data_IF_189928334487
#
_entry.id   IF_189928334487
#
_cell.length_a   1.000
_cell.length_b   1.000
_cell.length_c   1.000
_cell.angle_alpha   90.00
_cell.angle_beta   90.00
_cell.angle_gamma   90.00
#
_symmetry.space_group_name_H-M   'P 1'
#
loop_
_entity.id
_entity.type
_entity.pdbx_description
1 polymer ?
#
# COMPACT_ATOMS: atom_id res chain seq x y z
N UNK A 1 9.86 -10.08 -9.17
CA UNK A 1 8.29 -9.86 -8.97
C UNK A 1 8.54 -8.28 -8.59
N UNK A 2 9.02 -7.60 -7.61
CA UNK A 2 9.02 -6.44 -7.59
C UNK A 2 9.50 -5.24 -8.64
N UNK A 3 10.74 -5.70 -9.00
CA UNK A 3 10.99 -4.84 -10.57
C UNK A 3 9.82 -4.94 -11.43
N UNK A 4 8.76 -6.04 -11.35
CA UNK A 4 7.72 -6.02 -12.34
C UNK A 4 6.92 -5.28 -11.99
N UNK A 5 6.22 -5.54 -10.81
CA UNK A 5 4.95 -4.42 -10.26
C UNK A 5 5.74 -2.65 -10.12
N UNK A 6 7.19 -2.69 -10.28
CA UNK A 6 7.27 -1.18 -10.72
C UNK A 6 7.36 -0.67 -11.84
N UNK A 7 7.88 -1.87 -13.20
CA UNK A 7 7.63 -1.41 -14.62
C UNK A 7 6.01 -1.80 -15.04
N UNK A 8 5.30 -2.02 -14.51
CA UNK A 8 3.59 -1.95 -14.26
C UNK A 8 3.25 -1.00 -13.38
N UNK A 9 3.78 -0.03 -12.68
CA UNK A 9 3.23 0.87 -12.29
C UNK A 9 3.75 2.65 -13.06
N UNK A 10 5.16 1.97 -13.55
CA UNK A 10 5.51 3.41 -14.43
C UNK A 10 4.63 2.90 -15.76
N UNK A 11 4.38 1.93 -16.33
CA UNK A 11 3.76 1.69 -17.70
C UNK A 11 2.09 2.32 -17.54
N UNK A 12 1.32 2.27 -16.30
CA UNK A 12 0.35 2.23 -16.04
C UNK A 12 0.04 4.33 -15.59
N UNK A 13 1.27 4.65 -15.09
CA UNK A 13 1.56 6.15 -14.97
C UNK A 13 1.76 6.64 -16.15
N UNK A 14 2.54 6.25 -17.08
CA UNK A 14 2.63 6.71 -18.28
C UNK A 14 1.50 6.41 -19.16
N UNK A 15 0.48 5.55 -18.92
CA UNK A 15 -0.86 5.23 -19.92
C UNK A 15 -0.62 4.41 -21.04
N UNK A 16 0.76 3.70 -21.01
CA UNK A 16 1.80 3.31 -22.11
C UNK A 16 1.06 1.78 -22.58
N UNK A 17 -0.30 1.66 -23.49
CA UNK A 17 -1.07 0.99 -23.48
C UNK A 17 -0.73 -0.25 -23.92
N UNK A 18 0.49 -0.19 -24.74
CA UNK A 18 1.65 -1.16 -25.49
C UNK A 18 2.27 -2.26 -24.38
N UNK A 19 2.82 -1.12 -23.52
CA UNK A 19 3.53 -2.03 -22.23
C UNK A 19 2.49 -2.58 -21.35
N UNK A 20 1.65 -1.86 -21.22
CA UNK A 20 0.44 -2.66 -20.31
C UNK A 20 0.45 -3.80 -20.69
N UNK A 21 -0.32 -4.10 -22.47
CA UNK A 21 -0.27 -5.29 -22.86
C UNK A 21 0.93 -6.39 -22.56
N UNK A 22 1.67 -5.91 -22.76
CA UNK A 22 3.10 -6.71 -23.31
C UNK A 22 3.14 -7.23 -21.67
N UNK A 23 3.07 -6.40 -20.44
CA UNK A 23 3.56 -6.90 -18.97
C UNK A 23 2.47 -7.89 -18.52
N UNK A 24 0.72 -7.49 -19.10
CA UNK A 24 -0.39 -8.49 -19.00
C UNK A 24 -0.07 -10.26 -19.61
N UNK A 25 0.62 -10.22 -20.82
CA UNK A 25 0.49 -11.30 -20.77
C UNK A 25 2.46 -11.83 -20.63
N UNK A 26 2.84 -11.09 -19.61
CA UNK A 26 4.14 -11.61 -19.19
C UNK A 26 3.48 -13.25 -18.01
N UNK A 27 4.05 -14.43 -18.40
CA UNK A 27 4.00 -15.21 -16.98
C UNK A 27 3.88 -15.06 -15.55
N UNK A 28 4.54 -13.99 -15.20
CA UNK A 28 4.27 -13.18 -14.00
C UNK A 28 2.69 -12.49 -13.52
N UNK A 29 2.25 -12.35 -14.71
CA UNK A 29 0.96 -11.55 -14.52
C UNK A 29 0.06 -12.53 -13.81
N UNK A 30 -0.18 -14.14 -14.28
CA UNK A 30 -0.75 -15.17 -13.60
C UNK A 30 -0.94 -15.18 -11.98
N UNK A 31 0.35 -14.59 -11.15
CA UNK A 31 0.50 -14.61 -10.37
C UNK A 31 -0.36 -13.12 -9.35
N UNK A 32 -1.08 -11.89 -10.25
CA UNK A 32 -1.50 -11.07 -10.32
C UNK A 32 -2.94 -11.64 -9.53
N UNK A 33 -3.22 -10.51 -8.10
CA UNK A 33 -4.85 -10.23 -8.03
C UNK A 33 -5.65 -10.11 -9.66
N UNK A 34 -6.53 -10.59 -9.21
CA UNK A 34 -8.15 -9.92 -10.69
C UNK A 34 -7.88 -8.62 -10.63
N UNK A 35 -8.06 -8.31 -9.31
CA UNK A 35 -8.18 -6.89 -9.11
C UNK A 35 -7.50 -5.60 -10.17
N UNK A 36 -6.16 -6.17 -10.08
CA UNK A 36 -5.36 -5.35 -10.37
C UNK A 36 -5.03 -5.55 -12.07
N UNK A 37 -5.47 -7.10 -12.82
CA UNK A 37 -5.19 -7.50 -13.90
C UNK A 37 -6.21 -6.52 -14.50
N UNK A 38 -7.89 -6.24 -14.01
CA UNK A 38 -9.18 -5.53 -14.64
C UNK A 38 -8.88 -4.30 -14.44
N UNK A 39 -8.23 -3.25 -13.33
CA UNK A 39 -7.59 -2.31 -13.41
C UNK A 39 -6.73 -1.68 -14.74
N UNK A 40 -5.50 -3.05 -14.55
CA UNK A 40 -4.91 -2.22 -15.94
C UNK A 40 -5.56 -2.54 -17.01
N UNK A 41 -6.19 -3.90 -17.39
CA UNK A 41 -7.43 -3.71 -19.08
C UNK A 41 -7.92 -2.16 -19.11
N UNK A 42 -8.78 -1.77 -18.11
CA UNK A 42 -9.28 -0.98 -18.35
C UNK A 42 -8.66 0.23 -18.31
N UNK A 43 -7.89 0.66 -17.58
CA UNK A 43 -7.18 2.09 -18.10
C UNK A 43 -6.36 1.34 -19.56
N UNK A 44 -5.71 0.65 -20.16
CA UNK A 44 -5.34 0.31 -21.05
C UNK A 44 -6.50 0.20 -22.15
N UNK A 45 -7.63 0.22 -21.98
CA UNK A 45 -8.85 0.19 -22.75
C UNK A 45 -9.46 1.56 -22.95
N UNK A 46 -9.31 2.47 -21.74
CA UNK A 46 -9.93 3.80 -21.73
C UNK A 46 -9.27 4.68 -22.83
N UNK A 47 -9.67 5.49 -23.58
CA UNK A 47 -9.06 6.44 -24.41
C UNK A 47 -8.30 7.30 -23.88
N UNK A 48 -7.32 8.44 -24.89
CA UNK A 48 -7.19 9.29 -24.44
C UNK A 48 -8.04 10.58 -24.22
N UNK A 49 -8.18 11.44 -22.88
CA UNK A 49 -8.87 12.53 -23.44
C UNK A 49 -10.58 12.56 -22.35
N UNK A 50 -10.23 11.21 -22.03
CA UNK A 50 -11.31 10.85 -20.35
C UNK A 50 -11.26 10.69 -19.20
N UNK A 51 -12.54 10.43 -18.37
CA UNK A 51 -11.48 10.54 -16.71
C UNK A 51 -10.50 9.84 -16.59
N UNK A 52 -9.95 10.37 -15.91
CA UNK A 52 -8.46 9.75 -15.09
C UNK A 52 -8.76 8.32 -14.32
N UNK A 53 -8.42 6.99 -14.78
CA UNK A 53 -8.71 6.17 -13.46
C UNK A 53 -7.18 5.74 -13.06
N UNK A 54 -7.11 6.07 -11.74
CA UNK A 54 -5.95 6.08 -11.11
C UNK A 54 -5.98 4.30 -10.79
N UNK A 55 -4.66 4.04 -11.07
CA UNK A 55 -4.18 2.23 -10.72
C UNK A 55 -3.89 1.90 -9.10
N UNK A 56 -5.54 1.88 -8.07
CA UNK A 56 -5.05 1.94 -7.20
C UNK A 56 -4.75 1.18 -6.22
N UNK A 57 -5.17 -0.73 -7.29
CA UNK A 57 -4.89 -1.17 -6.87
C UNK A 57 -3.39 -2.10 -6.90
N UNK A 58 -2.98 -2.03 -8.09
CA UNK A 58 -1.82 -1.99 -8.38
C UNK A 58 -0.66 -1.34 -7.55
N UNK A 59 -1.08 0.14 -7.38
CA UNK A 59 -0.14 0.58 -6.43
C UNK A 59 -0.33 0.82 -5.29
N UNK A 60 -1.31 -0.61 -4.15
CA UNK A 60 -1.26 -1.00 -3.12
C UNK A 60 -0.54 -1.79 -3.35
N UNK A 61 -0.67 -3.18 -4.04
CA UNK A 61 0.18 -4.34 -4.02
C UNK A 61 1.46 -4.31 -4.56
N UNK A 62 2.06 -2.90 -5.35
CA UNK A 62 3.49 -2.53 -5.07
C UNK A 62 3.53 -2.32 -3.84
N UNK A 63 3.14 -1.25 -2.75
CA UNK A 63 3.55 -0.86 -1.78
C UNK A 63 3.79 -1.65 -1.04
N UNK A 64 2.68 -2.84 -0.75
CA UNK A 64 2.61 -4.29 0.26
C UNK A 64 4.20 -5.42 -0.20
N UNK A 65 4.22 -5.36 -1.09
CA UNK A 65 5.08 -6.16 -1.80
C UNK A 65 6.55 -5.38 -1.74
N UNK A 66 6.99 -4.22 -1.18
CA UNK A 66 8.31 -3.84 -1.47
C UNK A 66 8.57 -3.46 0.04
N UNK A 67 6.79 -3.08 0.95
CA UNK A 67 7.40 -3.23 2.52
C UNK A 67 8.04 -4.48 3.04
N UNK A 68 7.27 -5.61 2.56
CA UNK A 68 7.63 -6.94 2.62
C UNK A 68 8.88 -7.52 2.18
N UNK A 69 9.46 -6.86 1.45
CA UNK A 69 10.85 -7.15 1.51
C UNK A 69 11.64 -6.37 1.85
N UNK A 70 11.24 -5.47 2.71
CA UNK A 70 12.07 -4.14 3.25
C UNK A 70 12.46 -3.08 2.04
N UNK A 71 12.19 -3.43 0.67
CA UNK A 71 12.62 -2.30 -0.24
C UNK A 71 11.85 -0.60 0.18
N UNK A 72 10.92 -0.89 0.38
CA UNK A 72 10.45 0.53 1.25
C UNK A 72 9.97 0.72 2.60
N UNK A 73 11.25 1.46 3.11
CA UNK A 73 10.88 1.70 4.49
C UNK A 73 10.20 2.99 4.80
N UNK A 74 8.79 2.63 5.36
CA UNK A 74 7.83 3.91 5.41
C UNK A 74 8.21 5.34 6.63
N UNK A 75 8.28 6.07 5.84
CA UNK A 75 8.67 7.43 6.52
C UNK A 75 8.17 7.73 7.55
N UNK A 76 6.98 7.15 7.65
CA UNK A 76 6.12 7.33 8.91
C UNK A 76 6.52 6.47 10.37
N UNK A 77 7.26 5.45 9.62
CA UNK A 77 7.82 4.40 10.77
C UNK A 77 9.20 4.82 11.38
N UNK A 78 9.59 5.78 10.82
CA UNK A 78 10.95 6.68 11.55
C UNK A 78 10.43 7.21 12.33
N UNK A 79 9.10 7.41 12.62
CA UNK A 79 8.81 8.86 13.50
C UNK A 79 8.49 7.90 15.05
N UNK A 80 8.42 6.76 14.89
CA UNK A 80 8.50 6.14 16.64
C UNK A 80 9.68 5.94 17.02
N UNK A 81 10.44 6.55 17.82
CA UNK A 81 11.95 6.25 18.35
C UNK A 81 11.64 4.58 19.10
N UNK A 82 12.49 3.85 18.31
CA UNK A 82 12.36 2.51 18.92
C UNK A 82 13.52 2.74 20.54
N UNK A 83 12.42 2.70 21.26
CA UNK A 83 12.46 2.63 22.71
C UNK A 83 13.07 1.40 22.76
N UNK A 84 14.27 0.83 22.20
CA UNK A 84 15.01 0.00 22.71
C UNK A 84 15.07 -0.06 24.35
N UNK A 85 14.28 -0.14 25.22
CA UNK A 85 14.61 -0.94 26.82
C UNK A 85 14.31 -2.03 27.01
N UNK A 86 15.30 -2.42 27.63
CA UNK A 86 15.09 -3.61 28.51
C UNK A 86 14.43 -5.03 28.38
N UNK A 87 15.10 -5.77 28.23
CA UNK A 87 14.99 -7.23 29.11
C UNK A 87 14.11 -7.65 29.62
N UNK A 88 13.28 -8.32 29.49
CA UNK A 88 12.99 -9.11 30.86
C UNK A 88 13.09 -8.98 32.59
N UNK A 89 11.01 -8.71 32.62
CA UNK A 89 10.71 -9.23 34.22
C UNK A 89 9.70 -9.24 34.18
N UNK A 90 9.00 -10.49 34.91
CA UNK A 90 7.37 -11.04 34.92
C UNK A 90 7.52 -10.34 36.13
N UNK A 91 6.30 -9.36 36.50
CA UNK A 91 5.53 -9.36 37.80
C UNK A 91 3.75 -8.33 37.27
N UNK A 92 3.05 -9.21 37.84
CA UNK A 92 2.10 -8.57 38.55
C UNK A 92 0.73 -7.99 38.02
N UNK A 93 -0.40 -8.62 37.23
CA UNK A 93 -1.41 -7.82 37.58
C UNK A 93 -1.77 -7.03 38.41
N UNK A 94 -1.77 -5.77 38.13
CA UNK A 94 -3.14 -4.78 38.57
C UNK A 94 -3.33 -3.56 38.52
N UNK A 95 -4.33 -3.25 37.29
CA UNK A 95 -4.53 -2.19 37.20
C UNK A 95 -4.94 -1.55 35.46
N UNK A 96 -5.70 -2.73 35.47
CA UNK A 96 -6.66 -2.53 34.88
C UNK A 96 -7.53 -1.15 35.57
N UNK A 97 -8.65 -0.32 34.86
CA UNK A 97 -9.72 0.56 36.03
C UNK A 97 -8.75 1.95 36.15
N UNK A 98 -10.17 2.86 35.39
CA UNK A 98 -9.85 4.21 35.41
C UNK A 98 -8.84 5.38 35.36
N UNK A 99 -9.30 5.89 34.25
CA UNK A 99 -9.18 7.27 33.94
C UNK A 99 -9.90 7.85 33.24
N UNK A 100 -11.40 8.09 33.93
CA UNK A 100 -12.39 9.24 33.41
C UNK A 100 -11.78 10.19 32.66
N UNK A 101 -12.70 10.43 31.44
CA UNK A 101 -12.31 11.52 30.75
C UNK A 101 -13.50 12.25 30.99
N UNK A 102 -13.50 13.87 31.86
CA UNK A 102 -14.17 14.99 31.79
C UNK A 102 -14.58 14.99 30.34
N UNK A 103 -15.76 15.05 29.87
CA UNK A 103 -16.70 15.98 28.36
C UNK A 103 -16.71 16.96 29.32
N UNK A 104 -16.19 18.37 29.33
CA UNK A 104 -16.79 19.63 29.88
C UNK A 104 -16.83 20.31 28.30
N UNK A 105 -18.26 20.31 27.87
CA UNK A 105 -18.68 21.10 26.98
C UNK A 105 -18.58 22.25 27.71
N UNK A 106 -18.67 23.18 26.44
CA UNK A 106 -18.59 24.97 26.69
C UNK A 106 -19.58 24.92 25.59
N UNK A 107 -20.64 25.36 25.49
CA UNK A 107 -21.27 26.05 24.77
C UNK A 107 -21.48 27.21 25.22
N UNK A 108 -21.63 28.02 23.95
CA UNK A 108 -21.92 29.34 24.11
C UNK A 108 -21.82 30.35 25.13
#
# INVERSE_FOLDING_TARGET
MLAYLEALCAALKARNVLTIGELLRHPLASALPAQVVDEAQRIAATPLGTEHIAPLHTFRLYHQTAHLLGACTDPASRRRPQTTATTRQPGELTRQIELELPLRAAVA
#
